data_IF_903636429423
#
_entry.id   IF_903636429423
#
_cell.length_a   1.000
_cell.length_b   1.000
_cell.length_c   1.000
_cell.angle_alpha   90.00
_cell.angle_beta   90.00
_cell.angle_gamma   90.00
#
_symmetry.space_group_name_H-M   'P 1'
#
loop_
_entity.id
_entity.type
_entity.pdbx_description
1 polymer ?
#
# COMPACT_ATOMS: atom_id res chain seq x y z
N UNK A 1 -4.17 73.71 66.29
CA UNK A 1 -2.98 73.13 65.86
C UNK A 1 -3.50 71.63 65.62
N UNK A 2 -3.56 71.14 63.99
CA UNK A 2 -3.34 69.84 64.15
C UNK A 2 -2.51 69.36 63.03
N UNK A 3 -1.74 67.78 63.56
CA UNK A 3 -0.42 67.43 62.48
C UNK A 3 -0.74 66.47 61.47
N UNK A 4 -0.20 66.56 60.42
CA UNK A 4 -0.69 66.23 58.99
C UNK A 4 -0.26 65.18 58.52
N UNK A 5 -1.40 64.44 57.73
CA UNK A 5 -1.90 62.90 57.31
C UNK A 5 -0.55 62.38 56.65
N UNK A 6 0.00 60.99 56.87
CA UNK A 6 0.44 60.32 56.11
C UNK A 6 -0.20 59.38 55.39
N UNK A 7 -0.14 59.18 54.12
CA UNK A 7 -0.63 58.36 53.08
C UNK A 7 -0.21 57.09 52.57
N UNK A 8 -0.98 55.64 53.14
CA UNK A 8 -0.45 54.47 53.35
C UNK A 8 -0.85 53.91 51.93
N UNK A 9 0.25 53.70 51.41
CA UNK A 9 0.63 53.85 49.41
C UNK A 9 1.53 52.90 49.15
N UNK A 10 2.13 52.18 49.84
CA UNK A 10 3.48 51.66 49.06
C UNK A 10 4.20 50.28 49.46
N UNK A 11 3.04 49.11 50.18
CA UNK A 11 3.54 48.05 50.46
C UNK A 11 2.75 46.75 49.35
N UNK A 12 1.84 47.21 49.01
CA UNK A 12 1.09 46.08 47.71
C UNK A 12 2.00 45.87 46.62
N UNK A 13 2.99 46.64 45.70
CA UNK A 13 3.20 46.40 44.23
C UNK A 13 4.45 45.16 44.10
N UNK A 14 5.12 44.43 45.58
CA UNK A 14 6.07 44.01 45.30
C UNK A 14 5.68 42.67 45.32
N UNK A 15 4.33 42.08 45.91
CA UNK A 15 3.86 40.79 46.12
C UNK A 15 3.26 40.56 44.89
N UNK A 16 3.36 40.51 43.66
CA UNK A 16 2.84 40.56 42.65
C UNK A 16 3.73 40.10 41.67
N UNK A 17 4.58 40.50 41.60
CA UNK A 17 5.83 40.57 40.92
C UNK A 17 6.57 38.74 40.58
N UNK A 18 6.59 38.70 42.07
CA UNK A 18 7.10 37.37 42.39
C UNK A 18 6.22 36.10 41.92
N UNK A 19 5.01 36.57 41.81
CA UNK A 19 3.88 35.50 41.24
C UNK A 19 4.20 35.18 40.31
N UNK A 20 4.15 36.32 39.48
CA UNK A 20 4.52 36.22 37.68
C UNK A 20 5.47 35.38 37.20
N UNK A 21 6.69 35.67 37.96
CA UNK A 21 7.96 35.09 38.22
C UNK A 21 8.11 33.67 38.07
N UNK A 22 7.37 32.82 39.06
CA UNK A 22 7.32 31.86 39.53
C UNK A 22 6.24 31.13 38.16
N UNK A 23 5.34 31.70 37.50
CA UNK A 23 4.44 31.11 36.91
C UNK A 23 5.60 30.97 35.11
N UNK A 24 5.74 32.38 34.88
CA UNK A 24 6.75 32.35 34.02
C UNK A 24 7.81 31.18 33.84
N UNK A 25 8.45 31.05 35.12
CA UNK A 25 9.70 29.90 35.42
C UNK A 25 9.12 28.83 35.23
N UNK A 26 7.79 28.40 35.40
CA UNK A 26 7.27 27.45 35.47
C UNK A 26 6.75 26.27 33.55
N UNK A 27 6.36 28.11 33.40
CA UNK A 27 6.29 27.50 31.85
C UNK A 27 7.39 27.23 31.28
N UNK A 28 8.49 27.95 31.36
CA UNK A 28 9.97 27.79 30.68
C UNK A 28 10.61 26.87 30.74
N UNK A 29 9.98 26.23 32.14
CA UNK A 29 10.42 24.93 32.38
C UNK A 29 9.78 23.44 31.81
N UNK A 30 8.33 24.18 31.87
CA UNK A 30 7.65 22.94 30.32
C UNK A 30 7.82 22.91 29.21
N UNK A 31 8.11 23.94 28.59
CA UNK A 31 8.67 24.55 27.33
C UNK A 31 10.04 23.51 26.85
N UNK A 32 11.00 23.85 28.23
CA UNK A 32 12.21 23.29 28.20
C UNK A 32 12.16 22.06 28.19
N UNK A 33 11.39 21.15 29.20
CA UNK A 33 11.04 19.48 29.28
C UNK A 33 10.18 19.18 28.13
N UNK A 34 9.42 19.89 27.31
CA UNK A 34 8.77 19.56 25.92
C UNK A 34 9.71 19.58 24.84
N UNK A 35 10.73 20.63 25.23
CA UNK A 35 11.77 20.57 23.76
C UNK A 35 12.83 19.76 23.65
N UNK A 36 13.12 19.03 24.91
CA UNK A 36 13.79 18.24 25.34
C UNK A 36 13.68 16.57 24.89
N UNK A 37 12.08 16.58 24.91
CA UNK A 37 11.59 15.61 24.60
C UNK A 37 10.94 15.08 23.44
N UNK A 38 11.03 16.33 22.72
CA UNK A 38 10.99 16.00 21.14
C UNK A 38 12.14 15.91 20.58
N UNK A 39 12.65 16.67 20.57
CA UNK A 39 14.67 16.31 20.44
C UNK A 39 15.39 14.71 20.84
N UNK A 40 14.89 14.13 22.05
CA UNK A 40 15.10 13.18 22.55
C UNK A 40 14.61 12.43 21.90
N UNK A 41 13.22 12.16 21.67
CA UNK A 41 12.79 11.45 20.48
C UNK A 41 12.55 11.34 19.01
N UNK A 42 12.74 12.77 18.79
CA UNK A 42 13.94 13.03 17.38
C UNK A 42 15.28 11.83 17.03
N UNK A 43 15.92 12.01 18.17
CA UNK A 43 17.52 11.38 18.18
C UNK A 43 16.87 9.68 18.57
N UNK A 44 15.99 9.33 18.90
CA UNK A 44 15.37 7.99 19.58
C UNK A 44 15.14 7.24 18.41
N UNK A 45 13.94 8.17 17.46
CA UNK A 45 13.55 8.02 15.93
C UNK A 45 14.24 8.00 14.92
N UNK A 46 15.43 8.40 15.11
CA UNK A 46 16.53 8.35 13.56
C UNK A 46 17.45 7.38 14.42
N UNK A 47 17.55 6.82 14.97
CA UNK A 47 18.82 6.70 15.76
C UNK A 47 18.33 4.77 15.30
N UNK A 48 19.19 3.87 14.52
CA UNK A 48 18.70 2.82 13.98
C UNK A 48 17.34 2.12 13.90
N UNK A 49 16.74 2.08 12.85
CA UNK A 49 15.69 1.30 12.27
C UNK A 49 15.94 0.07 12.01
N UNK A 50 16.20 -1.15 12.80
CA UNK A 50 16.20 -2.17 12.80
C UNK A 50 14.90 -2.58 12.48
N UNK A 51 14.17 -2.36 11.08
CA UNK A 51 12.80 -2.61 10.52
C UNK A 51 12.78 -4.04 11.39
N UNK A 52 11.25 -4.60 11.45
CA UNK A 52 11.13 -6.08 11.98
C UNK A 52 10.96 -6.11 10.51
N UNK A 53 12.10 -7.06 10.04
CA UNK A 53 11.85 -7.23 8.99
C UNK A 53 10.86 -8.52 9.15
N UNK A 54 10.37 -8.86 8.19
CA UNK A 54 8.57 -9.83 7.96
C UNK A 54 10.08 -11.08 8.11
N UNK A 55 9.80 -11.75 9.14
CA UNK A 55 9.72 -13.05 9.42
C UNK A 55 9.22 -13.63 8.81
N UNK A 56 8.93 -14.34 7.41
CA UNK A 56 8.52 -15.42 6.66
C UNK A 56 8.48 -16.11 7.03
N UNK A 57 7.61 -17.31 7.59
CA UNK A 57 7.66 -18.25 8.00
C UNK A 57 7.81 -19.03 6.93
N UNK A 58 9.03 -20.03 7.03
CA UNK A 58 9.64 -21.14 6.05
C UNK A 58 8.88 -21.44 4.98
N UNK A 59 8.90 -21.61 3.94
CA UNK A 59 7.95 -22.00 2.93
C UNK A 59 8.02 -23.41 3.35
N UNK A 60 6.60 -24.04 3.73
CA UNK A 60 6.35 -25.27 3.04
C UNK A 60 6.26 -26.07 2.15
N UNK A 61 6.68 -27.35 1.62
CA UNK A 61 6.83 -28.00 0.78
C UNK A 61 5.84 -28.08 0.08
N UNK A 62 4.23 -27.49 0.52
CA UNK A 62 3.10 -27.34 -0.32
C UNK A 62 3.06 -26.07 -1.16
N UNK A 63 4.33 -25.25 -1.45
CA UNK A 63 4.37 -24.19 -2.17
C UNK A 63 4.42 -24.92 -3.71
N UNK A 64 5.01 -25.88 -3.41
CA UNK A 64 5.78 -26.42 -4.99
C UNK A 64 4.80 -27.03 -5.72
N UNK A 65 3.63 -27.64 -5.15
CA UNK A 65 2.19 -28.05 -5.88
C UNK A 65 1.49 -27.22 -6.66
N UNK A 66 0.63 -27.80 -7.81
CA UNK A 66 -0.30 -27.09 -8.54
C UNK A 66 -1.38 -26.65 -6.92
N UNK A 67 -1.27 -25.46 -7.17
CA UNK A 67 -2.56 -24.93 -6.20
C UNK A 67 -3.89 -24.38 -6.75
N UNK A 68 -4.94 -24.86 -6.05
CA UNK A 68 -6.24 -24.86 -6.68
C UNK A 68 -6.65 -23.12 -6.92
N UNK A 69 -7.65 -22.98 -7.30
CA UNK A 69 -8.20 -21.39 -6.99
C UNK A 69 -8.05 -20.82 -6.03
N UNK A 70 -7.76 -19.71 -6.08
CA UNK A 70 -7.69 -19.32 -4.67
C UNK A 70 -8.89 -18.66 -4.10
N UNK A 71 -9.08 -18.78 -2.54
CA UNK A 71 -10.36 -18.56 -1.89
C UNK A 71 -10.56 -17.22 -1.87
N UNK A 72 -11.96 -16.90 -2.64
CA UNK A 72 -12.43 -15.23 -2.39
C UNK A 72 -11.70 -14.35 -1.51
N UNK A 73 -11.15 -13.66 -1.61
CA UNK A 73 -10.67 -12.32 -0.93
C UNK A 73 -10.06 -11.04 -1.75
N UNK A 74 -11.08 -10.27 -0.93
CA UNK A 74 -10.83 -8.27 -1.79
C UNK A 74 -9.33 -8.10 -1.02
N UNK A 75 -8.59 -8.04 -1.98
CA UNK A 75 -7.36 -7.06 -1.79
C UNK A 75 -7.21 -5.57 -1.71
N UNK A 76 -8.31 -4.83 -3.13
CA UNK A 76 -8.17 -3.83 -2.89
C UNK A 76 -10.06 -3.55 -3.91
N UNK A 77 -10.33 -1.92 -3.70
CA UNK A 77 -11.77 -1.70 -4.32
C UNK A 77 -11.22 -0.20 -5.32
N UNK A 78 -11.56 -0.43 -6.56
CA UNK A 78 -11.41 0.61 -7.35
C UNK A 78 -12.71 1.05 -7.95
N UNK A 79 -13.06 2.49 -7.14
CA UNK A 79 -14.72 2.79 -7.61
C UNK A 79 -15.55 1.91 -6.84
N UNK A 80 -16.32 0.85 -7.80
CA UNK A 80 -17.45 -0.06 -7.38
C UNK A 80 -16.60 -1.20 -7.74
N UNK A 81 -15.89 -1.65 -8.28
CA UNK A 81 -15.73 -2.98 -8.26
C UNK A 81 -14.42 -3.44 -7.22
N UNK A 82 -14.68 -4.86 -6.88
CA UNK A 82 -13.54 -5.44 -5.28
C UNK A 82 -12.54 -6.16 -6.50
N UNK A 83 -10.96 -6.11 -6.60
CA UNK A 83 -10.50 -6.88 -6.82
C UNK A 83 -10.23 -7.77 -5.93
N UNK A 84 -10.51 -9.25 -6.51
CA UNK A 84 -10.05 -10.54 -5.99
C UNK A 84 -8.76 -10.51 -5.93
N UNK A 85 -8.30 -11.36 -5.09
CA UNK A 85 -6.99 -12.20 -4.52
C UNK A 85 -6.27 -12.71 -5.92
N UNK A 86 -5.61 -12.85 -6.58
CA UNK A 86 -5.48 -13.39 -8.21
C UNK A 86 -4.68 -14.73 -7.63
N UNK A 87 -3.93 -15.07 -7.18
CA UNK A 87 -3.39 -16.28 -6.70
C UNK A 87 -3.52 -16.87 -5.15
N UNK A 88 -3.40 -18.21 -5.25
CA UNK A 88 -3.44 -19.11 -4.27
C UNK A 88 -3.35 -18.37 -3.10
N UNK A 89 -3.93 -18.19 -1.91
CA UNK A 89 -2.95 -17.81 -0.24
C UNK A 89 -1.89 -18.68 -0.04
N UNK A 90 -1.76 -19.84 -0.60
CA UNK A 90 -0.58 -20.66 0.05
C UNK A 90 0.57 -20.67 -0.81
N UNK A 91 0.57 -19.93 -2.22
CA UNK A 91 1.54 -19.64 -2.93
C UNK A 91 1.79 -17.87 -2.88
N UNK A 92 0.89 -17.11 -2.32
CA UNK A 92 1.48 -15.61 -2.02
C UNK A 92 2.82 -15.27 -1.06
N UNK A 93 3.31 -15.00 -2.17
CA UNK A 93 4.60 -14.30 -1.29
C UNK A 93 4.40 -12.78 -0.29
N UNK A 94 3.78 -11.74 -1.18
CA UNK A 94 3.38 -10.85 -0.89
C UNK A 94 2.48 -9.90 -1.20
N UNK A 95 1.64 -8.76 -1.07
CA UNK A 95 1.05 -8.14 -1.67
C UNK A 95 1.50 -6.72 -1.25
N UNK A 96 1.74 -5.69 -2.79
CA UNK A 96 2.47 -4.61 -2.85
C UNK A 96 1.62 -3.57 -3.43
N UNK A 97 1.55 -2.35 -2.92
CA UNK A 97 0.78 -1.03 -3.93
C UNK A 97 2.11 -0.05 -4.32
N UNK A 98 1.96 0.36 -5.47
CA UNK A 98 2.81 1.51 -5.95
C UNK A 98 1.88 2.91 -6.62
N UNK A 99 2.50 3.68 -7.02
CA UNK A 99 2.30 4.49 -7.88
C UNK A 99 2.44 3.89 -9.22
N UNK A 100 1.24 4.25 -10.21
CA UNK A 100 0.95 3.57 -11.73
C UNK A 100 1.41 4.61 -12.71
N UNK A 101 1.36 4.52 -13.95
CA UNK A 101 1.52 5.19 -14.56
C UNK A 101 0.46 6.44 -15.28
N UNK A 102 0.04 7.47 -16.12
CA UNK A 102 -0.61 8.49 -16.15
C UNK A 102 -2.06 7.12 -16.47
N UNK A 103 -3.26 7.91 -16.14
CA UNK A 103 -4.39 7.32 -16.24
C UNK A 103 -4.56 5.84 -15.47
N UNK A 104 -3.94 5.22 -14.54
CA UNK A 104 -4.52 4.71 -13.58
C UNK A 104 -5.32 5.30 -12.35
N UNK A 105 -6.40 4.42 -11.81
CA UNK A 105 -7.51 4.89 -10.85
C UNK A 105 -6.66 4.45 -9.60
N UNK A 106 -6.80 5.22 -8.28
CA UNK A 106 -6.66 5.02 -7.40
C UNK A 106 -7.00 3.73 -6.60
N UNK A 107 -6.56 2.83 -6.49
CA UNK A 107 -7.17 1.52 -5.88
C UNK A 107 -7.16 2.05 -3.96
N UNK A 108 -8.05 1.58 -3.16
CA UNK A 108 -8.19 1.70 -2.06
C UNK A 108 -7.85 -0.06 -1.23
N UNK A 109 -6.86 -0.13 -0.65
CA UNK A 109 -5.89 -1.21 0.08
C UNK A 109 -7.25 -1.77 0.79
N UNK A 110 -7.71 -2.84 0.88
CA UNK A 110 -8.08 -3.63 1.73
C UNK A 110 -7.10 -4.60 2.51
N UNK A 111 -6.70 -4.42 3.69
CA UNK A 111 -6.42 -5.00 4.48
C UNK A 111 -5.10 -4.05 5.49
N UNK A 112 -4.40 -4.76 6.01
CA UNK A 112 -3.80 -3.94 6.86
C UNK A 112 -2.23 -3.26 6.47
N UNK A 113 -1.59 -1.94 6.19
CA UNK A 113 -0.66 -1.58 6.05
C UNK A 113 0.47 -1.76 6.83
N UNK A 114 1.83 -3.16 6.28
CA UNK A 114 2.86 -3.50 7.26
C UNK A 114 3.68 -2.22 7.74
N UNK A 115 4.16 -2.01 6.42
CA UNK A 115 5.05 -1.00 6.80
C UNK A 115 4.70 0.91 6.93
N UNK A 116 3.75 1.12 7.85
CA UNK A 116 2.75 2.17 8.09
C UNK A 116 4.34 2.92 9.74
N UNK A 117 4.53 3.67 9.39
CA UNK A 117 5.35 4.55 10.59
C UNK A 117 4.44 4.35 11.77
N UNK A 118 5.46 4.37 12.84
CA UNK A 118 5.37 4.45 14.11
C UNK A 118 3.62 5.15 14.34
N UNK A 119 3.93 6.36 14.00
CA UNK A 119 2.98 7.24 14.40
C UNK A 119 1.96 7.10 13.67
N UNK A 120 1.64 6.48 12.51
CA UNK A 120 0.26 6.33 11.68
C UNK A 120 -0.28 5.25 12.55
N UNK A 121 0.64 4.26 12.52
CA UNK A 121 0.04 2.62 13.37
C UNK A 121 -0.69 3.65 14.78
N UNK A 122 0.13 4.78 15.35
CA UNK A 122 -0.55 4.73 16.80
C UNK A 122 -1.96 5.30 16.75
N UNK A 123 -1.88 6.39 15.65
CA UNK A 123 -3.25 6.93 15.15
C UNK A 123 -4.48 5.74 14.49
N UNK A 124 -4.30 4.84 13.68
CA UNK A 124 -4.85 3.95 13.35
C UNK A 124 -5.33 3.27 15.23
N UNK A 125 -4.43 2.86 15.74
CA UNK A 125 -4.71 2.14 17.28
C UNK A 125 -5.89 3.06 17.75
N UNK A 126 -5.36 4.53 17.65
CA UNK A 126 -6.40 4.91 18.63
C UNK A 126 -8.12 5.42 17.89
N UNK A 127 -7.93 5.34 16.46
CA UNK A 127 -9.21 5.83 15.78
C UNK A 127 -9.75 4.87 14.98
N UNK A 128 -9.44 3.47 15.53
CA UNK A 128 -10.38 1.73 15.27
C UNK A 128 -9.84 1.33 14.21
N UNK A 129 -8.41 1.52 13.05
CA UNK A 129 -8.09 1.22 11.95
C UNK A 129 -7.98 -0.57 11.34
N UNK A 130 -8.16 -0.98 12.65
CA UNK A 130 -7.94 -2.63 13.02
C UNK A 130 -8.68 -3.55 11.65
N UNK A 131 -8.62 -3.40 10.81
CA UNK A 131 -9.39 -4.21 10.02
C UNK A 131 -8.83 -5.61 9.58
N UNK A 132 -9.64 -6.60 9.19
CA UNK A 132 -9.40 -7.97 8.73
C UNK A 132 -8.64 -7.87 7.34
N UNK A 133 -7.92 -8.61 6.68
CA UNK A 133 -7.55 -8.34 5.32
C UNK A 133 -6.12 -9.12 5.34
N UNK A 134 -5.43 -8.90 4.65
CA UNK A 134 -3.88 -9.23 4.07
C UNK A 134 -3.25 -8.17 4.35
N UNK A 135 -2.24 -8.43 5.38
CA UNK A 135 -0.79 -7.55 5.13
C UNK A 135 -0.35 -6.95 3.68
N UNK A 136 -0.22 -5.78 3.72
CA UNK A 136 0.51 -5.29 2.00
C UNK A 136 1.36 -3.95 2.48
N UNK A 137 2.26 -3.84 1.66
CA UNK A 137 2.68 -2.70 1.65
C UNK A 137 3.10 -1.61 0.99
N UNK A 138 3.37 -0.34 1.39
CA UNK A 138 3.44 0.45 0.01
C UNK A 138 5.59 0.99 -0.40
N UNK A 139 5.01 0.50 -1.62
CA UNK A 139 5.77 0.19 -1.81
C UNK A 139 6.30 1.61 -2.45
N UNK A 140 7.43 2.13 -2.71
CA UNK A 140 7.75 3.54 -3.50
C UNK A 140 8.21 3.20 -5.10
N UNK A 141 7.88 4.64 -5.77
CA UNK A 141 7.96 4.40 -7.10
C UNK A 141 7.63 5.89 -7.69
N UNK A 142 8.51 6.11 -8.61
CA UNK A 142 8.28 7.20 -10.03
C UNK A 142 7.36 7.65 -10.67
N UNK A 143 5.88 6.94 -10.55
CA UNK A 143 4.71 7.06 -11.21
C UNK A 143 3.94 8.20 -10.86
N UNK A 144 3.51 8.92 -12.07
CA UNK A 144 2.72 10.01 -11.44
C UNK A 144 1.12 9.87 -11.01
N UNK A 145 0.88 8.90 -11.32
CA UNK A 145 -0.42 8.66 -10.78
C UNK A 145 -0.22 8.55 -8.77
N UNK A 146 -1.83 8.15 -8.69
CA UNK A 146 -1.90 7.96 -7.36
C UNK A 146 -1.25 7.33 -6.38
N UNK A 147 -0.38 7.17 -5.19
CA UNK A 147 0.39 6.01 -4.66
C UNK A 147 0.13 4.78 -4.85
N UNK A 148 -1.15 4.12 -5.08
CA UNK A 148 -1.67 2.74 -4.68
C UNK A 148 -2.12 2.32 -6.00
N UNK A 149 -1.61 3.74 -7.35
CA UNK A 149 -2.36 3.41 -8.47
C UNK A 149 -2.44 2.07 -9.40
N UNK A 150 -1.56 0.93 -8.81
CA UNK A 150 -0.97 -0.45 -8.95
C UNK A 150 -1.15 -1.29 -7.70
N UNK A 151 -1.25 -2.61 -7.81
CA UNK A 151 -1.25 -3.35 -6.82
C UNK A 151 -0.40 -4.97 -7.78
N UNK A 152 1.14 -5.04 -7.18
CA UNK A 152 1.66 -6.21 -7.19
C UNK A 152 1.39 -7.20 -6.11
N UNK A 153 0.93 -8.75 -6.79
CA UNK A 153 0.96 -9.95 -6.03
C UNK A 153 1.52 -10.87 -6.33
N UNK A 154 2.72 -11.07 -5.44
CA UNK A 154 3.62 -11.68 -5.33
C UNK A 154 3.29 -13.50 -5.46
N UNK A 155 4.37 -14.28 -6.25
CA UNK A 155 4.29 -15.67 -5.92
C UNK A 155 5.25 -16.05 -6.75
N UNK A 156 5.93 -17.15 -6.75
CA UNK A 156 6.67 -17.99 -7.62
C UNK A 156 6.39 -17.75 -9.08
N UNK A 157 7.43 -17.80 -10.11
CA UNK A 157 7.36 -17.98 -11.22
C UNK A 157 6.59 -19.15 -11.72
N UNK A 158 5.92 -19.32 -12.48
CA UNK A 158 5.13 -20.66 -13.16
C UNK A 158 3.58 -20.33 -12.55
N UNK A 159 3.45 -19.82 -10.96
CA UNK A 159 2.29 -19.90 -10.70
C UNK A 159 0.98 -19.16 -11.12
N UNK A 160 -0.20 -20.42 -11.05
CA UNK A 160 -1.28 -19.86 -11.56
C UNK A 160 -1.94 -18.48 -11.56
N UNK A 161 -2.21 -17.60 -12.30
CA UNK A 161 -3.09 -16.66 -11.92
C UNK A 161 -4.63 -16.50 -12.03
N UNK A 162 -5.34 -16.20 -11.76
CA UNK A 162 -7.19 -16.20 -12.15
C UNK A 162 -7.29 -14.61 -12.07
N UNK A 163 -8.76 -14.58 -12.39
CA UNK A 163 -9.27 -13.37 -12.81
C UNK A 163 -9.63 -12.61 -11.39
N UNK A 164 -9.23 -11.34 -11.10
CA UNK A 164 -9.53 -10.69 -10.08
C UNK A 164 -11.17 -10.27 -10.27
N UNK A 165 -11.88 -10.38 -10.74
CA UNK A 165 -12.84 -9.24 -11.16
C UNK A 165 -13.81 -10.69 -12.26
N UNK A 166 -15.08 -10.96 -12.25
CA UNK A 166 -15.44 -11.73 -12.73
C UNK A 166 -16.24 -10.39 -14.17
N UNK A 167 -15.87 -10.69 -15.46
CA UNK A 167 -16.17 -10.13 -16.83
C UNK A 167 -15.65 -10.76 -18.30
N UNK A 168 -15.45 -10.00 -19.35
CA UNK A 168 -15.21 -10.72 -19.95
C UNK A 168 -13.59 -9.77 -20.75
N UNK A 169 -12.55 -11.13 -21.54
CA UNK A 169 -11.30 -10.67 -21.94
C UNK A 169 -11.50 -9.42 -22.61
N UNK A 170 -11.11 -8.07 -23.13
CA UNK A 170 -11.52 -7.69 -24.06
C UNK A 170 -10.20 -7.46 -24.69
N UNK A 171 -8.74 -7.87 -24.35
CA UNK A 171 -7.44 -7.86 -25.00
C UNK A 171 -6.03 -8.55 -24.13
N UNK A 172 -5.83 -9.35 -25.52
CA UNK A 172 -4.39 -9.75 -24.85
C UNK A 172 -3.23 -9.25 -25.68
N UNK A 173 -2.45 -8.52 -25.52
CA UNK A 173 -1.23 -7.73 -25.74
C UNK A 173 0.43 -8.01 -25.44
N UNK A 174 0.88 -8.07 -26.24
CA UNK A 174 2.36 -8.56 -25.46
C UNK A 174 2.61 -7.56 -24.40
N UNK A 175 3.47 -7.90 -23.30
CA UNK A 175 4.10 -6.95 -22.47
C UNK A 175 5.26 -6.47 -22.89
N UNK A 176 5.72 -5.15 -23.34
CA UNK A 176 7.06 -5.11 -23.89
C UNK A 176 7.17 -3.78 -23.08
N UNK A 177 8.81 -4.30 -22.73
CA UNK A 177 9.64 -3.54 -21.84
C UNK A 177 10.96 -3.26 -22.96
N UNK A 178 11.35 -1.74 -22.80
CA UNK A 178 12.53 -2.13 -23.24
C UNK A 178 12.55 -2.13 -24.82
N UNK A 179 11.29 -2.22 -25.70
CA UNK A 179 11.32 -2.51 -26.91
C UNK A 179 11.08 -4.39 -26.99
N UNK A 180 11.69 -5.40 -25.94
CA UNK A 180 11.47 -6.64 -25.86
C UNK A 180 10.07 -6.91 -25.24
N UNK A 181 9.47 -8.10 -25.80
CA UNK A 181 8.68 -8.54 -25.31
C UNK A 181 8.58 -9.49 -24.15
N UNK A 182 7.78 -9.78 -23.34
CA UNK A 182 8.79 -10.45 -21.88
C UNK A 182 6.98 -11.13 -21.72
N UNK A 183 6.52 -10.88 -22.03
CA UNK A 183 5.03 -11.48 -21.36
C UNK A 183 3.74 -11.30 -22.33
N UNK A 184 2.81 -10.97 -21.67
CA UNK A 184 1.39 -10.84 -21.89
C UNK A 184 0.63 -9.52 -21.07
N UNK A 185 0.15 -8.23 -21.11
CA UNK A 185 -1.08 -7.62 -20.61
C UNK A 185 -2.17 -8.45 -20.76
N UNK A 186 -3.44 -8.68 -20.21
CA UNK A 186 -3.96 -9.34 -20.17
C UNK A 186 -5.42 -8.36 -19.72
N UNK A 187 -6.65 -7.67 -20.81
CA UNK A 187 -7.10 -6.58 -20.14
C UNK A 187 -8.26 -6.81 -20.10
N UNK A 188 -9.36 -6.72 -18.85
CA UNK A 188 -10.59 -7.31 -18.72
C UNK A 188 -11.35 -6.35 -18.39
N UNK A 189 -12.89 -6.35 -19.10
CA UNK A 189 -14.04 -5.62 -18.72
C UNK A 189 -15.08 -6.27 -17.51
N UNK A 190 -14.84 -5.48 -16.82
CA UNK A 190 -15.73 -6.02 -15.96
C UNK A 190 -17.09 -5.88 -16.12
N UNK A 191 -17.96 -7.18 -15.65
CA UNK A 191 -19.23 -7.44 -15.82
C UNK A 191 -20.02 -6.33 -15.05
N UNK A 192 -19.74 -5.75 -13.94
CA UNK A 192 -20.89 -4.57 -13.44
C UNK A 192 -20.44 -3.02 -13.99
N UNK A 193 -19.25 -3.32 -13.95
CA UNK A 193 -18.69 -2.04 -14.85
C UNK A 193 -17.67 -1.75 -16.22
N UNK A 194 -18.35 -1.38 -16.68
CA UNK A 194 -17.72 -1.94 -18.26
C UNK A 194 -17.13 -0.51 -18.75
N UNK A 195 -17.59 0.97 -18.16
CA UNK A 195 -16.51 1.88 -18.13
C UNK A 195 -14.61 1.58 -17.80
N UNK A 196 -14.64 0.59 -16.90
CA UNK A 196 -13.86 0.45 -16.44
C UNK A 196 -13.41 -0.55 -17.12
N UNK A 197 -11.67 -0.79 -17.30
CA UNK A 197 -10.74 -2.01 -17.75
C UNK A 197 -9.82 -2.31 -16.45
N UNK A 198 -9.59 -3.66 -16.25
CA UNK A 198 -8.80 -4.51 -15.05
C UNK A 198 -7.56 -4.75 -15.85
N UNK A 199 -6.22 -4.42 -16.10
CA UNK A 199 -5.59 -5.13 -16.54
C UNK A 199 -4.37 -5.65 -15.95
N UNK A 200 -3.86 -6.90 -16.10
CA UNK A 200 -3.02 -8.02 -15.57
C UNK A 200 -1.81 -7.60 -16.62
N UNK A 201 -0.81 -7.51 -16.08
CA UNK A 201 0.43 -7.55 -16.58
C UNK A 201 1.79 -8.60 -16.00
N UNK A 202 2.88 -9.21 -16.74
CA UNK A 202 4.12 -10.16 -16.63
C UNK A 202 2.74 -11.38 -16.41
N UNK A 203 2.27 -12.05 -17.25
CA UNK A 203 1.82 -12.89 -17.58
C UNK A 203 1.91 -13.66 -19.01
N UNK A 204 2.23 -15.26 -19.01
CA UNK A 204 1.71 -15.84 -19.96
C UNK A 204 0.69 -16.34 -20.07
N UNK A 205 -0.49 -15.51 -20.64
CA UNK A 205 -1.83 -15.95 -21.47
C UNK A 205 -2.02 -17.73 -21.16
N UNK A 206 -2.70 -18.16 -20.45
CA UNK A 206 -3.79 -19.28 -20.96
C UNK A 206 -4.10 -19.82 -22.17
N UNK A 207 -3.47 -21.15 -22.41
CA UNK A 207 -3.85 -21.64 -23.52
C UNK A 207 -5.84 -21.21 -24.11
N UNK A 208 -6.19 -21.08 -23.12
CA UNK A 208 -7.69 -21.51 -23.05
C UNK A 208 -8.39 -20.04 -23.23
N UNK A 209 -7.51 -19.46 -23.21
CA UNK A 209 -8.05 -17.71 -22.76
C UNK A 209 -8.23 -16.69 -24.34
N UNK A 210 -9.28 -16.42 -24.49
CA UNK A 210 -9.08 -15.90 -25.85
C UNK A 210 -9.87 -14.36 -25.68
N UNK A 211 -9.80 -13.50 -26.55
CA UNK A 211 -10.88 -12.44 -26.51
C UNK A 211 -12.36 -12.62 -26.24
N UNK A 212 -13.43 -11.85 -25.78
CA UNK A 212 -14.25 -12.52 -25.74
C UNK A 212 -14.97 -13.96 -24.99
N UNK A 213 -13.72 -14.10 -24.31
CA UNK A 213 -13.81 -14.90 -23.15
C UNK A 213 -14.89 -14.29 -21.81
N UNK A 214 -15.61 -15.43 -21.29
CA UNK A 214 -16.29 -14.98 -19.68
C UNK A 214 -15.37 -15.25 -18.70
N UNK A 215 -15.29 -14.60 -17.43
CA UNK A 215 -14.66 -15.45 -16.71
C UNK A 215 -15.33 -14.62 -15.07
N UNK A 216 -15.33 -15.80 -14.24
CA UNK A 216 -15.56 -15.47 -12.85
C UNK A 216 -14.03 -15.49 -11.95
N UNK A 217 -14.95 -14.44 -11.22
CA UNK A 217 -13.41 -13.76 -10.07
C UNK A 217 -13.31 -14.60 -9.22
N UNK A 218 -11.61 -15.32 -9.16
CA UNK A 218 -10.62 -15.87 -8.21
C UNK A 218 -10.85 -17.35 -8.56
N UNK A 219 -11.98 -17.41 -10.11
CA UNK A 219 -11.87 -18.99 -10.63
C UNK A 219 -11.56 -19.13 -12.10
N UNK A 220 -11.49 -18.05 -12.73
CA UNK A 220 -11.26 -18.20 -14.24
C UNK A 220 -9.71 -18.49 -13.94
N UNK A 221 -8.56 -19.34 -14.35
CA UNK A 221 -7.53 -18.86 -14.62
C UNK A 221 -6.88 -18.28 -15.72
N UNK A 222 -6.27 -17.23 -16.18
CA UNK A 222 -5.93 -15.95 -16.71
C UNK A 222 -4.84 -15.95 -17.36
N UNK A 223 -4.01 -16.81 -16.75
CA UNK A 223 -2.24 -17.36 -17.41
C UNK A 223 -1.37 -17.29 -16.20
N UNK A 224 -0.06 -17.40 -16.16
CA UNK A 224 0.64 -17.93 -15.18
C UNK A 224 1.82 -16.96 -15.57
N UNK A 225 2.08 -16.69 -13.79
CA UNK A 225 3.48 -15.76 -13.62
C UNK A 225 4.64 -15.93 -14.73
N UNK A 226 5.79 -15.33 -15.32
CA UNK A 226 6.75 -14.99 -15.53
C UNK A 226 8.09 -14.93 -15.01
N UNK A 227 8.79 -15.34 -14.83
CA UNK A 227 9.97 -15.09 -14.41
C UNK A 227 10.68 -13.74 -14.67
N UNK A 228 10.63 -12.52 -14.25
CA UNK A 228 11.21 -11.36 -14.44
C UNK A 228 12.27 -10.88 -13.45
N UNK A 229 12.59 -11.52 -12.87
CA UNK A 229 14.26 -11.64 -11.76
C UNK A 229 15.15 -11.24 -12.84
N UNK A 230 15.09 -11.57 -13.97
CA UNK A 230 16.81 -11.49 -14.58
C UNK A 230 16.08 -10.52 -15.31
N UNK A 231 15.17 -9.39 -15.76
CA UNK A 231 14.77 -8.59 -16.33
C UNK A 231 15.20 -7.07 -16.27
N UNK A 232 14.31 -7.21 -14.41
CA UNK A 232 13.93 -5.71 -13.72
C UNK A 232 14.32 -5.99 -12.44
N UNK A 233 15.14 -5.17 -11.72
CA UNK A 233 14.89 -5.74 -10.18
C UNK A 233 13.47 -5.06 -9.68
N UNK A 234 12.70 -5.95 -8.83
CA UNK A 234 11.82 -5.74 -8.90
C UNK A 234 11.63 -5.11 -7.10
N UNK A 235 10.80 -3.65 -6.94
CA UNK A 235 10.58 -3.75 -5.30
C UNK A 235 10.14 -4.63 -4.48
N UNK A 236 9.18 -5.46 -4.83
CA UNK A 236 8.82 -6.49 -3.73
C UNK A 236 9.90 -7.28 -3.45
N UNK A 237 10.31 -7.79 -4.25
CA UNK A 237 11.48 -8.42 -3.51
C UNK A 237 11.95 -7.80 -2.42
N UNK A 238 12.22 -6.77 -2.17
CA UNK A 238 12.86 -6.33 -0.48
C UNK A 238 11.71 -7.14 0.59
N UNK A 239 10.42 -7.61 0.21
CA UNK A 239 9.63 -8.12 1.36
C UNK A 239 9.12 -9.07 1.20
N UNK A 240 9.51 -10.00 0.32
CA UNK A 240 9.58 -11.58 -0.32
C UNK A 240 10.76 -12.66 -0.39
N UNK A 241 10.55 -13.51 -0.04
CA UNK A 241 12.17 -14.47 -0.01
C UNK A 241 12.11 -15.15 -1.35
N UNK A 242 11.74 -15.03 -2.12
CA UNK A 242 11.53 -15.19 -3.61
C UNK A 242 12.39 -13.59 -4.45
N UNK A 243 12.79 -13.85 -5.48
CA UNK A 243 12.61 -12.55 -7.01
C UNK A 243 12.22 -12.00 -6.76
N UNK A 244 10.96 -11.67 -6.04
CA UNK A 244 9.93 -10.61 -6.22
C UNK A 244 9.22 -10.76 -7.33
N UNK A 245 9.04 -11.95 -7.81
CA UNK A 245 8.23 -11.84 -9.09
C UNK A 245 6.89 -11.82 -8.69
N UNK A 246 5.88 -11.05 -9.61
CA UNK A 246 4.35 -10.81 -9.46
C UNK A 246 3.63 -10.38 -10.67
N UNK A 247 2.52 -10.43 -10.46
CA UNK A 247 1.29 -10.27 -10.98
C UNK A 247 1.22 -8.75 -10.78
N UNK A 248 0.88 -7.67 -11.46
CA UNK A 248 0.62 -6.61 -11.34
C UNK A 248 -0.95 -6.11 -11.96
N UNK A 249 -1.54 -5.75 -11.00
CA UNK A 249 -2.86 -5.08 -11.30
C UNK A 249 -3.17 -3.62 -11.15
N UNK A 250 -4.36 -3.29 -12.39
CA UNK A 250 -4.28 -2.08 -12.47
C UNK A 250 -5.63 -1.64 -13.13
N UNK A 251 -6.02 -0.65 -12.54
CA UNK A 251 -7.75 -0.61 -12.99
C UNK A 251 -7.83 1.11 -13.59
N UNK A 252 -8.36 0.87 -14.91
CA UNK A 252 -8.32 2.25 -16.20
C UNK A 252 -9.73 2.60 -16.53
N UNK A 253 -10.05 4.26 -16.69
CA UNK A 253 -11.09 4.02 -17.33
C UNK A 253 -11.12 3.71 -18.74
N UNK A 254 -12.30 2.90 -19.39
CA UNK A 254 -12.25 2.54 -20.62
C UNK A 254 -11.75 3.66 -21.86
N UNK A 255 -12.14 5.25 -21.41
CA UNK A 255 -12.09 5.39 -22.52
C UNK A 255 -10.31 6.23 -22.64
N UNK A 256 -9.09 5.85 -21.62
CA UNK A 256 -7.87 5.79 -21.63
C UNK A 256 -7.23 5.01 -22.44
N UNK A 257 -7.52 3.92 -22.84
CA UNK A 257 -7.04 2.79 -23.43
C UNK A 257 -7.08 3.02 -24.73
N UNK A 258 -8.09 3.98 -25.10
CA UNK A 258 -8.62 4.40 -26.74
C UNK A 258 -7.81 5.25 -27.58
N UNK A 259 -6.92 5.80 -26.18
CA UNK A 259 -5.66 6.65 -26.35
C UNK A 259 -4.33 5.93 -26.92
N UNK A 260 -4.18 4.75 -26.30
CA UNK A 260 -3.19 4.39 -26.38
C UNK A 260 -3.41 2.81 -27.69
N UNK A 261 -4.19 3.42 -28.63
CA UNK A 261 -4.55 2.19 -29.76
C UNK A 261 -3.58 2.35 -31.39
#
# INVERSE_FOLDING_TARGET
>A
MAPPRRPPGQLRHTRRRNRSRRRARRVALLVLVGAALVVTGFLTAFGSAEEPGLTAGPGTAARLLPAGPPKPQVIAVASSIELQLPISQSQLTAVGFHPSGAGGLALEPFGRQANEGILARLANRLFGGGGGGLPYVQLGGGGSGPSTGAVDVGALAGTDVYSPVAGTVLGIRDYVLNGKTYGARIELQPAGEPALVVSLTRLRPDPALTVGSALEAGTSKVGTLIDFSTVERQSLARFTHDAGNHVTLEVHAASTLALDQ
#
